data_IF_654789836174
#
_entry.id   IF_654789836174
#
_cell.length_a   1.000
_cell.length_b   1.000
_cell.length_c   1.000
_cell.angle_alpha   90.00
_cell.angle_beta   90.00
_cell.angle_gamma   90.00
#
_symmetry.space_group_name_H-M   'P 1'
#
loop_
_entity.id
_entity.type
_entity.pdbx_description
1 polymer ?
#
# COMPACT_ATOMS: atom_id res chain seq x y z
N UNK A 1 1.75 -8.51 -55.73
CA UNK A 1 1.47 -9.60 -54.26
C UNK A 1 1.30 -8.75 -53.20
N UNK A 2 -0.54 -9.68 -52.87
CA UNK A 2 -2.01 -8.34 -52.34
C UNK A 2 -1.90 -7.61 -51.27
N UNK A 3 -2.26 -6.14 -51.83
CA UNK A 3 -2.40 -5.43 -50.48
C UNK A 3 -3.98 -5.97 -49.70
N UNK A 4 -3.46 -6.54 -48.47
CA UNK A 4 -4.67 -6.65 -47.86
C UNK A 4 -5.19 -5.79 -47.10
N UNK A 5 -6.37 -4.72 -47.13
CA UNK A 5 -6.78 -4.07 -46.60
C UNK A 5 -7.37 -4.52 -45.55
N UNK A 6 -6.90 -4.01 -44.52
CA UNK A 6 -7.84 -4.33 -43.19
C UNK A 6 -8.57 -3.18 -42.69
N UNK A 7 -9.78 -3.40 -42.93
CA UNK A 7 -10.84 -2.92 -42.11
C UNK A 7 -10.72 -3.32 -40.63
N UNK A 8 -10.98 -2.27 -39.56
CA UNK A 8 -11.01 -2.44 -38.33
C UNK A 8 -12.56 -1.76 -37.85
N UNK A 9 -13.29 -2.28 -38.13
CA UNK A 9 -15.00 -1.52 -37.53
C UNK A 9 -14.34 -1.90 -35.77
N UNK A 10 -15.01 -0.33 -35.00
CA UNK A 10 -15.14 -0.41 -33.87
C UNK A 10 -16.38 0.48 -33.49
N UNK A 11 -17.32 0.59 -32.75
CA UNK A 11 -18.32 1.75 -32.17
C UNK A 11 -17.79 2.03 -30.65
N UNK A 12 -18.91 2.90 -30.32
CA UNK A 12 -18.85 3.71 -29.17
C UNK A 12 -18.91 3.10 -27.82
N UNK A 13 -18.56 3.15 -26.55
CA UNK A 13 -18.62 3.04 -25.64
C UNK A 13 -20.17 3.03 -25.29
N UNK A 14 -20.14 2.24 -24.25
CA UNK A 14 -21.19 2.36 -23.08
C UNK A 14 -20.69 1.61 -21.54
N UNK A 15 -20.69 2.43 -20.78
CA UNK A 15 -20.61 2.42 -19.48
C UNK A 15 -20.78 0.52 -19.03
N UNK A 16 -19.79 -0.11 -19.10
CA UNK A 16 -19.70 -0.91 -18.56
C UNK A 16 -18.29 -2.24 -18.80
N UNK A 17 -17.47 -2.53 -18.27
CA UNK A 17 -16.37 -3.19 -18.15
C UNK A 17 -15.97 -3.71 -19.69
N UNK A 18 -15.01 -3.06 -20.69
CA UNK A 18 -14.77 -3.79 -21.60
C UNK A 18 -13.31 -2.65 -21.98
N UNK A 19 -11.98 -2.83 -22.13
CA UNK A 19 -11.00 -1.76 -22.14
C UNK A 19 -10.66 -2.15 -23.99
N UNK A 20 -11.16 -1.40 -24.96
CA UNK A 20 -10.75 -1.69 -26.15
C UNK A 20 -9.43 -2.24 -26.71
N UNK A 21 -9.22 -2.99 -27.21
CA UNK A 21 -7.85 -3.84 -27.55
C UNK A 21 -7.23 -3.16 -28.88
N UNK A 22 -6.63 -3.07 -29.21
CA UNK A 22 -5.56 -2.83 -30.80
C UNK A 22 -4.91 -3.52 -30.63
N UNK A 23 -5.18 -4.53 -31.77
CA UNK A 23 -4.02 -5.27 -31.86
C UNK A 23 -3.41 -5.49 -33.60
N UNK A 24 -2.08 -5.33 -33.93
CA UNK A 24 -1.35 -5.14 -34.81
C UNK A 24 -0.47 -6.72 -35.04
N UNK A 25 -0.41 -6.92 -36.21
CA UNK A 25 0.20 -8.02 -36.61
C UNK A 25 1.37 -7.61 -37.66
N UNK A 26 2.79 -7.66 -37.95
CA UNK A 26 3.40 -7.78 -38.30
C UNK A 26 4.16 -9.09 -39.18
N UNK A 27 4.63 -8.71 -40.64
CA UNK A 27 4.71 -10.06 -41.83
C UNK A 27 4.97 -11.30 -41.01
N UNK A 28 5.80 -10.71 -39.85
CA UNK A 28 6.85 -11.69 -39.54
C UNK A 28 6.44 -12.10 -38.24
N UNK A 29 5.13 -12.03 -37.46
CA UNK A 29 4.48 -12.76 -36.37
C UNK A 29 4.25 -12.28 -35.16
N UNK A 30 5.19 -10.53 -35.23
CA UNK A 30 4.78 -9.88 -33.62
C UNK A 30 4.07 -9.06 -33.97
N UNK A 31 3.33 -8.78 -32.42
CA UNK A 31 1.95 -8.44 -31.78
C UNK A 31 1.85 -7.48 -30.83
N UNK A 32 1.29 -6.22 -31.66
CA UNK A 32 1.53 -5.68 -30.82
C UNK A 32 0.08 -5.10 -30.12
N UNK A 33 0.02 -4.28 -28.62
CA UNK A 33 -1.22 -4.44 -28.13
C UNK A 33 -1.51 -3.06 -27.74
N UNK A 34 -2.67 -2.26 -27.96
CA UNK A 34 -2.35 -1.31 -27.44
C UNK A 34 -3.63 -0.64 -26.55
N UNK A 35 -3.35 -0.74 -24.78
CA UNK A 35 -4.54 -0.57 -23.48
C UNK A 35 -4.04 0.48 -23.18
N UNK A 36 -4.89 1.44 -23.20
CA UNK A 36 -5.26 2.62 -22.39
C UNK A 36 -4.04 3.71 -22.84
N UNK A 37 -3.24 3.99 -21.83
CA UNK A 37 -1.87 4.72 -21.98
C UNK A 37 -0.43 3.52 -22.59
N UNK A 38 -0.69 2.72 -22.30
CA UNK A 38 0.74 1.70 -22.75
C UNK A 38 0.51 0.84 -23.79
N UNK A 39 1.33 0.49 -24.52
CA UNK A 39 2.14 -0.24 -26.08
C UNK A 39 2.21 -1.17 -25.16
N UNK A 40 1.75 -2.47 -25.38
CA UNK A 40 2.85 -3.73 -25.19
C UNK A 40 3.25 -4.46 -26.58
N UNK A 41 3.70 -5.50 -26.44
CA UNK A 41 4.92 -5.77 -27.37
C UNK A 41 4.90 -7.06 -27.30
N UNK A 42 4.67 -8.26 -27.91
CA UNK A 42 4.47 -9.72 -27.64
C UNK A 42 5.37 -10.59 -28.73
N UNK A 43 6.81 -11.20 -28.36
CA UNK A 43 7.57 -11.77 -29.01
C UNK A 43 9.30 -12.38 -28.41
N UNK A 44 9.27 -13.47 -28.18
CA UNK A 44 10.96 -14.04 -27.57
C UNK A 44 12.01 -13.45 -27.95
N UNK A 45 12.74 -13.18 -27.14
CA UNK A 45 14.62 -12.65 -27.67
C UNK A 45 14.75 -11.49 -28.59
N UNK A 46 14.31 -10.02 -27.96
CA UNK A 46 14.51 -8.95 -28.53
C UNK A 46 15.55 -8.82 -27.75
N UNK A 47 17.07 -8.59 -28.04
CA UNK A 47 18.06 -7.44 -28.11
C UNK A 47 18.08 -6.81 -29.28
N UNK A 48 18.50 -5.61 -28.86
CA UNK A 48 18.52 -4.25 -29.45
C UNK A 48 17.08 -3.87 -30.25
N UNK A 49 16.16 -3.24 -29.56
CA UNK A 49 14.84 -2.46 -30.50
C UNK A 49 15.02 -1.52 -29.73
N UNK A 50 15.24 -0.21 -30.24
CA UNK A 50 14.89 0.96 -30.00
C UNK A 50 13.63 1.50 -30.47
N UNK A 51 12.94 2.10 -29.71
CA UNK A 51 11.48 2.39 -29.98
C UNK A 51 11.50 4.23 -29.79
N UNK A 52 10.79 4.70 -31.20
CA UNK A 52 10.58 6.19 -30.99
C UNK A 52 9.23 6.48 -31.27
N UNK A 53 8.33 7.18 -30.33
CA UNK A 53 7.02 7.46 -30.55
C UNK A 53 7.16 9.65 -30.97
N UNK A 54 6.49 9.54 -32.05
CA UNK A 54 6.56 10.77 -32.53
C UNK A 54 4.92 11.43 -32.58
N UNK A 55 5.00 12.65 -31.93
CA UNK A 55 3.98 13.25 -31.78
C UNK A 55 3.52 14.46 -32.80
N UNK A 56 2.93 15.16 -33.00
CA UNK A 56 2.60 16.21 -34.05
C UNK A 56 1.83 17.21 -33.22
N UNK A 57 2.87 18.47 -33.16
CA UNK A 57 2.20 19.57 -32.31
C UNK A 57 2.59 19.72 -30.81
N UNK A 58 3.01 18.44 -30.06
CA UNK A 58 3.01 18.15 -28.55
C UNK A 58 4.30 18.29 -28.31
N UNK A 59 4.90 19.14 -27.25
CA UNK A 59 6.24 18.98 -26.09
C UNK A 59 6.34 18.27 -25.18
N UNK A 60 7.28 17.06 -25.13
CA UNK A 60 7.90 16.78 -23.84
C UNK A 60 9.22 17.45 -23.20
N UNK A 61 9.04 16.63 -22.02
CA UNK A 61 10.06 17.47 -21.04
C UNK A 61 10.71 16.30 -20.57
N UNK A 62 12.47 16.40 -20.74
CA UNK A 62 13.23 14.99 -20.09
C UNK A 62 13.78 15.58 -19.14
N UNK A 63 14.18 14.86 -17.92
CA UNK A 63 14.72 15.66 -16.58
C UNK A 63 16.04 15.09 -16.64
N UNK A 64 17.08 15.81 -17.30
CA UNK A 64 18.50 15.59 -17.58
C UNK A 64 19.38 16.21 -18.73
N UNK A 65 18.41 16.76 -19.94
CA UNK A 65 18.89 17.36 -21.02
C UNK A 65 19.00 18.40 -20.96
N UNK A 66 20.17 19.21 -21.28
CA UNK A 66 20.50 20.90 -21.27
C UNK A 66 20.15 20.78 -22.50
N UNK A 67 19.06 22.18 -22.70
CA UNK A 67 18.87 23.34 -23.87
C UNK A 67 19.63 22.55 -24.98
N UNK A 68 18.65 22.43 -26.26
CA UNK A 68 19.12 22.24 -27.34
C UNK A 68 18.14 22.74 -28.31
N UNK A 69 18.00 23.95 -28.81
CA UNK A 69 16.87 24.69 -29.73
C UNK A 69 17.09 24.14 -31.30
N UNK A 70 16.11 23.58 -31.69
CA UNK A 70 16.12 23.31 -33.12
C UNK A 70 14.73 23.85 -33.53
N UNK A 71 14.39 24.42 -34.46
CA UNK A 71 13.31 25.21 -35.30
C UNK A 71 12.98 23.44 -36.13
N UNK A 72 11.16 24.14 -36.53
CA UNK A 72 10.84 22.95 -37.76
C UNK A 72 10.31 21.22 -37.11
N UNK A 73 9.41 21.61 -36.69
CA UNK A 73 8.22 20.15 -36.65
C UNK A 73 8.61 18.86 -36.82
N UNK A 74 8.85 18.60 -36.08
CA UNK A 74 8.75 17.06 -35.41
C UNK A 74 9.70 17.19 -34.38
N UNK A 75 9.15 16.56 -32.76
CA UNK A 75 9.50 16.23 -31.62
C UNK A 75 9.68 14.42 -31.58
N UNK A 76 10.93 14.33 -31.96
CA UNK A 76 11.99 12.99 -31.81
C UNK A 76 12.13 12.56 -30.50
N UNK A 77 11.45 12.34 -29.45
CA UNK A 77 11.99 11.57 -28.44
C UNK A 77 12.85 10.27 -28.50
N UNK A 78 14.12 9.58 -28.05
CA UNK A 78 15.33 8.61 -27.91
C UNK A 78 14.79 8.52 -26.32
N UNK A 79 13.84 7.46 -26.29
CA UNK A 79 14.26 7.00 -24.66
C UNK A 79 15.26 6.08 -24.59
N UNK A 80 16.05 5.69 -23.69
CA UNK A 80 16.42 4.43 -23.62
C UNK A 80 15.76 3.59 -22.30
N UNK A 81 14.71 2.72 -22.99
CA UNK A 81 13.72 1.97 -22.22
C UNK A 81 14.55 1.50 -21.02
N UNK A 82 14.33 1.96 -19.91
CA UNK A 82 14.08 1.03 -18.58
C UNK A 82 13.26 -0.37 -18.59
N UNK A 83 14.22 -1.14 -19.36
CA UNK A 83 13.12 -2.28 -19.10
C UNK A 83 12.69 -3.02 -17.72
N UNK A 84 11.40 -3.39 -17.81
CA UNK A 84 10.83 -4.32 -16.53
C UNK A 84 10.13 -5.37 -17.65
N UNK A 85 11.04 -6.53 -17.29
CA UNK A 85 10.54 -8.06 -18.40
C UNK A 85 9.20 -8.25 -17.73
N UNK A 86 7.94 -8.02 -18.47
CA UNK A 86 6.57 -8.92 -17.72
C UNK A 86 6.37 -10.29 -18.93
N UNK A 87 6.34 -10.99 -18.22
CA UNK A 87 5.80 -12.42 -18.79
C UNK A 87 5.26 -12.21 -20.40
N UNK A 88 5.92 -13.59 -21.14
CA UNK A 88 5.53 -14.00 -22.12
C UNK A 88 5.98 -13.11 -23.47
N UNK A 89 7.44 -12.21 -23.38
CA UNK A 89 8.03 -11.46 -24.13
C UNK A 89 7.42 -10.11 -24.55
N UNK A 90 6.15 -9.50 -23.29
CA UNK A 90 5.56 -8.09 -23.38
C UNK A 90 6.24 -7.00 -23.16
N UNK A 91 6.51 -5.93 -24.32
CA UNK A 91 7.31 -4.97 -23.77
C UNK A 91 5.77 -3.80 -23.25
N UNK A 92 6.16 -3.01 -21.94
CA UNK A 92 5.29 -1.90 -21.39
C UNK A 92 6.42 -0.94 -21.77
N UNK A 93 5.48 0.36 -22.33
CA UNK A 93 6.13 1.64 -22.74
C UNK A 93 5.20 2.73 -21.74
N UNK A 94 5.46 2.95 -20.70
CA UNK A 94 4.84 3.91 -19.85
C UNK A 94 5.30 5.63 -20.30
N UNK A 95 4.38 6.93 -20.13
CA UNK A 95 4.92 8.35 -20.59
C UNK A 95 4.35 8.77 -19.17
N UNK A 96 5.48 9.27 -18.24
CA UNK A 96 4.95 10.32 -16.73
C UNK A 96 4.38 11.37 -16.81
N UNK A 97 4.87 12.24 -18.06
CA UNK A 97 4.50 13.49 -18.12
C UNK A 97 3.60 13.92 -19.49
N UNK A 98 3.50 13.52 -20.50
CA UNK A 98 2.85 14.32 -21.59
C UNK A 98 1.47 15.37 -21.31
N UNK A 99 1.86 16.50 -21.77
CA UNK A 99 0.99 17.57 -21.60
C UNK A 99 0.33 17.90 -23.03
N UNK A 100 -1.04 17.14 -22.94
CA UNK A 100 -2.09 17.29 -23.86
C UNK A 100 -3.30 18.41 -23.36
N UNK A 101 -3.75 19.43 -24.41
CA UNK A 101 -5.03 20.07 -23.65
C UNK A 101 -5.90 19.15 -24.08
N UNK A 102 -6.85 19.67 -23.53
CA UNK A 102 -8.33 18.71 -23.18
C UNK A 102 -9.36 19.02 -24.28
N UNK A 103 -9.19 18.45 -25.46
CA UNK A 103 -9.84 18.66 -26.64
C UNK A 103 -9.29 18.27 -27.61
N UNK A 104 -7.89 18.11 -27.67
CA UNK A 104 -6.87 17.74 -28.52
C UNK A 104 -6.79 16.96 -28.59
N UNK A 105 -6.57 15.96 -30.40
CA UNK A 105 -6.27 15.14 -30.80
C UNK A 105 -4.51 14.65 -30.77
N UNK A 106 -4.38 13.69 -30.05
CA UNK A 106 -3.25 13.25 -29.94
C UNK A 106 -2.76 12.31 -31.21
N UNK A 107 -2.22 13.10 -31.80
CA UNK A 107 -1.55 12.56 -33.03
C UNK A 107 -0.47 11.65 -32.60
N UNK A 108 -0.10 10.24 -33.00
CA UNK A 108 1.57 9.57 -32.70
C UNK A 108 1.69 8.77 -34.19
N UNK A 109 2.47 8.34 -33.92
CA UNK A 109 3.43 6.98 -34.85
C UNK A 109 4.64 6.29 -34.09
N UNK A 110 4.58 5.12 -34.52
CA UNK A 110 6.32 4.24 -33.91
C UNK A 110 7.11 3.68 -34.77
N UNK A 111 8.51 4.35 -34.10
CA UNK A 111 9.55 3.82 -34.98
C UNK A 111 10.32 2.85 -34.10
N UNK A 112 10.18 1.66 -34.74
CA UNK A 112 10.92 0.30 -34.56
C UNK A 112 12.08 0.16 -35.32
N UNK A 113 13.63 0.16 -34.43
CA UNK A 113 15.00 -0.30 -34.98
C UNK A 113 14.85 -1.71 -34.71
N UNK A 114 14.87 -2.83 -35.72
CA UNK A 114 15.08 -4.12 -35.35
C UNK A 114 16.11 -5.05 -36.77
N UNK A 115 17.70 -5.51 -36.12
CA UNK A 115 18.52 -5.73 -36.70
C UNK A 115 18.53 -4.67 -38.39
N UNK A 116 18.90 -3.69 -38.13
CA UNK A 116 19.50 -2.76 -38.92
C UNK A 116 18.29 -2.35 -40.08
N UNK A 117 16.96 -3.05 -39.69
CA UNK A 117 15.58 -2.40 -40.74
C UNK A 117 15.13 -1.31 -39.74
N UNK A 118 14.49 -0.50 -40.39
CA UNK A 118 13.63 0.37 -39.84
C UNK A 118 11.53 0.17 -39.96
N UNK A 119 10.92 -0.24 -39.07
CA UNK A 119 9.98 -0.03 -39.11
C UNK A 119 9.11 1.03 -38.72
N UNK A 120 7.94 1.64 -39.41
CA UNK A 120 7.51 2.79 -38.93
C UNK A 120 5.58 2.60 -39.19
N UNK A 121 4.97 2.80 -38.20
CA UNK A 121 3.54 2.83 -38.35
C UNK A 121 3.26 3.94 -39.08
N UNK A 122 2.08 3.51 -39.56
CA UNK A 122 1.37 4.70 -40.07
C UNK A 122 0.51 5.90 -38.72
N UNK A 123 0.55 6.95 -38.92
CA UNK A 123 -0.20 7.79 -37.96
C UNK A 123 -1.68 7.77 -37.38
N UNK A 124 -1.44 7.25 -36.24
CA UNK A 124 -3.10 7.21 -35.40
C UNK A 124 -2.91 8.47 -34.45
N UNK A 125 -4.50 8.87 -34.55
CA UNK A 125 -5.41 9.86 -33.83
C UNK A 125 -6.08 9.01 -32.90
N UNK A 126 -5.76 9.61 -31.58
CA UNK A 126 -6.65 9.49 -30.69
C UNK A 126 -6.87 10.75 -29.45
N UNK A 127 -8.51 10.84 -29.93
CA UNK A 127 -9.31 11.98 -29.52
C UNK A 127 -9.58 12.24 -27.94
N UNK A 128 -8.68 12.81 -27.25
CA UNK A 128 -9.14 13.13 -25.96
C UNK A 128 -10.35 13.74 -25.82
N UNK A 129 -11.15 12.71 -24.89
CA UNK A 129 -12.57 13.53 -24.36
C UNK A 129 -12.22 15.38 -23.85
N UNK A 130 -13.36 15.87 -24.42
CA UNK A 130 -13.23 17.26 -23.94
C UNK A 130 -13.78 16.91 -22.02
N UNK A 131 -13.21 17.29 -21.53
CA UNK A 131 -13.06 17.18 -19.71
C UNK A 131 -14.30 18.11 -19.60
N UNK A 132 -15.58 17.79 -19.35
CA UNK A 132 -16.55 18.92 -19.08
C UNK A 132 -15.86 19.27 -17.74
N UNK A 133 -16.26 20.97 -17.49
CA UNK A 133 -16.01 21.22 -16.20
C UNK A 133 -16.50 20.99 -15.13
N UNK A 134 -15.51 19.69 -14.43
CA UNK A 134 -16.05 19.05 -13.10
C UNK A 134 -15.95 20.44 -11.97
N UNK A 135 -17.18 20.54 -10.97
CA UNK A 135 -16.69 21.42 -9.99
C UNK A 135 -15.52 20.82 -9.19
N UNK A 136 -14.30 22.43 -9.54
CA UNK A 136 -13.33 21.81 -8.72
C UNK A 136 -13.58 21.93 -7.44
N UNK A 137 -13.27 20.90 -6.99
CA UNK A 137 -13.10 20.44 -5.63
C UNK A 137 -12.09 21.37 -5.05
N UNK A 138 -12.26 22.16 -3.91
CA UNK A 138 -10.79 22.57 -3.80
C UNK A 138 -10.07 22.02 -2.58
N UNK A 139 -9.03 21.23 -3.22
CA UNK A 139 -8.44 20.68 -2.55
C UNK A 139 -7.66 21.04 -1.70
N UNK A 140 -7.13 20.84 -0.34
CA UNK A 140 -6.22 21.44 0.23
C UNK A 140 -5.52 20.50 1.00
N UNK A 141 -4.00 20.58 0.68
CA UNK A 141 -3.32 19.91 1.89
C UNK A 141 -3.80 20.01 3.78
N UNK A 142 -4.04 18.98 4.17
CA UNK A 142 -4.38 19.03 5.66
C UNK A 142 -3.32 18.70 6.47
N UNK A 143 -2.21 17.49 5.90
CA UNK A 143 -0.99 17.27 6.56
C UNK A 143 0.15 16.53 5.62
N UNK A 144 0.98 17.08 5.64
CA UNK A 144 2.32 16.58 5.34
C UNK A 144 3.86 16.35 6.19
N UNK A 145 4.36 15.59 6.17
CA UNK A 145 5.19 15.22 6.42
C UNK A 145 6.38 14.58 5.25
N UNK A 146 7.93 14.92 5.78
CA UNK A 146 8.80 14.35 4.56
C UNK A 146 10.20 13.94 5.28
N UNK A 147 9.79 13.58 5.99
CA UNK A 147 10.61 13.21 7.40
C UNK A 147 12.08 13.38 7.05
N UNK A 148 12.35 14.89 6.64
CA UNK A 148 13.79 15.59 6.75
C UNK A 148 13.79 15.38 8.21
N UNK A 149 13.22 15.67 9.30
CA UNK A 149 13.35 15.41 10.50
C UNK A 149 12.12 15.13 10.89
N UNK A 150 11.63 14.32 12.18
CA UNK A 150 10.56 13.98 13.34
C UNK A 150 10.23 14.59 14.12
N UNK A 151 9.15 15.48 13.65
CA UNK A 151 8.37 16.30 14.64
C UNK A 151 7.09 15.57 15.52
N UNK A 152 7.76 15.04 16.60
CA UNK A 152 6.97 14.24 17.84
C UNK A 152 5.78 14.92 18.62
N UNK A 153 5.68 16.33 18.02
CA UNK A 153 4.59 17.20 18.50
C UNK A 153 3.17 17.06 16.99
N UNK A 154 3.68 16.51 15.78
CA UNK A 154 2.42 16.50 14.89
C UNK A 154 1.94 14.79 15.13
N UNK A 155 2.15 14.13 16.01
CA UNK A 155 1.93 12.75 16.09
C UNK A 155 1.69 12.60 17.67
N UNK A 156 0.72 11.76 18.04
CA UNK A 156 0.69 11.21 19.24
C UNK A 156 1.68 9.37 19.20
N UNK A 157 2.44 9.73 19.92
CA UNK A 157 3.10 7.67 20.18
C UNK A 157 2.84 7.04 20.82
N UNK A 158 2.35 5.98 20.09
CA UNK A 158 1.91 5.03 21.41
C UNK A 158 2.98 4.43 22.47
N UNK A 159 2.52 3.80 23.65
CA UNK A 159 3.27 3.87 25.02
C UNK A 159 2.51 2.57 25.29
N UNK A 160 2.58 1.39 25.39
CA UNK A 160 1.91 0.27 25.59
C UNK A 160 2.16 -0.95 25.00
N UNK A 161 1.96 -2.04 26.32
CA UNK A 161 2.65 -3.87 25.97
C UNK A 161 0.78 -4.19 25.78
N UNK A 162 -0.01 -3.56 25.63
CA UNK A 162 -1.80 -4.14 25.45
C UNK A 162 -1.48 -5.23 24.40
N UNK A 163 -1.08 -4.94 22.97
CA UNK A 163 -0.69 -6.07 21.85
C UNK A 163 -1.93 -5.86 21.05
N UNK A 164 -2.43 -4.92 21.11
CA UNK A 164 -3.52 -4.00 19.69
C UNK A 164 -5.01 -5.16 20.01
N UNK A 165 -5.14 -5.48 20.82
CA UNK A 165 -6.14 -6.63 20.53
C UNK A 165 -5.89 -7.65 19.99
N UNK A 166 -5.18 -8.15 19.14
CA UNK A 166 -4.53 -9.29 18.35
C UNK A 166 -3.22 -10.54 19.19
N UNK A 167 -3.25 -9.65 19.97
CA UNK A 167 -1.84 -10.33 20.87
C UNK A 167 -0.69 -10.45 20.33
N UNK A 168 -0.73 -9.33 19.86
CA UNK A 168 0.88 -9.20 19.61
C UNK A 168 1.95 -9.02 20.34
N UNK A 169 3.21 -9.06 20.20
CA UNK A 169 4.16 -9.60 21.16
C UNK A 169 5.29 -8.34 21.41
N UNK A 170 5.19 -7.05 20.63
CA UNK A 170 5.95 -5.97 21.20
C UNK A 170 5.31 -5.44 22.04
N UNK A 171 6.10 -4.46 22.79
CA UNK A 171 5.41 -3.25 23.60
C UNK A 171 6.12 -1.87 22.34
N UNK A 172 4.99 -1.22 22.29
CA UNK A 172 5.32 0.11 21.81
C UNK A 172 5.70 0.80 22.57
N UNK A 173 7.13 1.91 21.89
CA UNK A 173 7.44 2.42 23.16
C UNK A 173 8.19 3.79 22.09
N UNK A 174 8.25 4.81 22.96
CA UNK A 174 8.96 6.09 22.40
C UNK A 174 10.21 6.05 22.24
N UNK A 175 11.01 4.91 22.61
CA UNK A 175 12.45 4.67 21.91
C UNK A 175 13.07 5.25 20.81
N UNK A 176 14.12 6.21 20.84
CA UNK A 176 14.68 6.24 19.24
C UNK A 176 15.25 5.13 18.54
N UNK A 177 15.65 4.24 19.13
CA UNK A 177 15.73 3.05 18.43
C UNK A 177 14.67 2.63 17.71
N UNK A 178 13.50 2.81 18.11
CA UNK A 178 12.33 2.29 17.15
C UNK A 178 11.47 3.28 16.87
N UNK A 179 11.93 4.75 16.66
CA UNK A 179 11.36 5.63 15.76
C UNK A 179 12.46 6.80 15.66
N UNK A 180 12.91 6.81 14.51
CA UNK A 180 14.36 7.70 14.47
C UNK A 180 13.80 8.06 12.74
N UNK A 181 14.54 9.52 12.19
CA UNK A 181 14.74 9.81 11.29
C UNK A 181 16.09 9.35 10.52
N UNK A 182 16.45 8.66 9.39
CA UNK A 182 17.81 9.18 8.58
C UNK A 182 17.68 9.25 7.26
N UNK A 183 18.83 9.39 6.72
CA UNK A 183 18.75 10.09 4.91
C UNK A 183 17.09 10.37 4.84
N UNK A 184 16.80 11.25 5.38
CA UNK A 184 14.73 11.48 4.94
C UNK A 184 14.07 10.55 5.13
N UNK A 185 14.47 9.25 5.79
CA UNK A 185 13.30 8.59 5.86
C UNK A 185 13.18 8.81 7.60
N UNK A 186 11.62 8.24 7.62
CA UNK A 186 11.78 7.66 8.94
C UNK A 186 11.29 6.18 8.75
N UNK A 187 11.55 5.73 10.15
CA UNK A 187 12.05 4.41 10.27
C UNK A 187 11.00 3.87 11.39
N UNK A 188 10.14 2.66 11.71
CA UNK A 188 9.34 2.16 12.63
C UNK A 188 10.59 0.80 12.50
N UNK A 189 11.04 0.40 13.82
CA UNK A 189 12.06 -0.31 13.95
C UNK A 189 11.48 -1.40 15.02
N UNK A 190 11.46 -2.45 14.84
CA UNK A 190 11.58 -3.24 15.74
C UNK A 190 12.79 -4.12 16.39
N UNK A 191 12.79 -3.52 17.62
CA UNK A 191 13.89 -4.50 18.57
C UNK A 191 14.04 -5.59 19.14
N UNK A 192 14.52 -6.33 20.14
CA UNK A 192 14.95 -7.16 20.87
C UNK A 192 14.51 -6.10 22.52
N UNK A 193 13.33 -6.29 22.97
CA UNK A 193 13.31 -6.07 24.34
C UNK A 193 14.57 -6.07 25.20
N UNK A 194 15.66 -6.84 24.90
CA UNK A 194 16.90 -7.50 25.40
C UNK A 194 18.01 -5.91 24.98
N UNK A 195 17.40 -5.62 24.37
CA UNK A 195 18.78 -4.38 23.48
C UNK A 195 18.54 -3.50 24.48
N UNK A 196 17.46 -3.02 24.76
CA UNK A 196 17.07 -1.87 25.78
C UNK A 196 17.77 -1.75 26.64
N UNK A 197 18.70 -0.38 27.21
CA UNK A 197 19.69 -0.75 28.55
C UNK A 197 19.12 -0.84 29.70
N UNK A 198 18.03 -1.36 30.00
CA UNK A 198 17.05 -1.40 31.24
C UNK A 198 16.70 -2.60 31.13
N UNK A 199 17.10 -4.08 30.06
CA UNK A 199 16.83 -5.43 30.29
C UNK A 199 17.98 -6.16 29.80
N UNK A 200 17.99 -7.28 30.01
CA UNK A 200 18.81 -8.45 29.54
C UNK A 200 17.46 -9.34 29.97
N UNK A 201 18.38 -10.82 29.42
CA UNK A 201 17.47 -11.70 29.42
C UNK A 201 16.72 -12.64 30.97
N UNK A 202 17.77 -11.97 32.11
CA UNK A 202 16.98 -12.31 33.44
C UNK A 202 16.29 -11.08 33.57
N UNK A 203 16.06 -9.80 33.50
CA UNK A 203 14.76 -8.89 33.57
C UNK A 203 13.95 -9.59 32.54
N UNK A 204 13.75 -10.06 31.59
CA UNK A 204 13.22 -10.67 30.57
C UNK A 204 12.25 -11.47 31.04
N UNK A 205 12.77 -12.73 32.17
CA UNK A 205 12.28 -14.04 32.70
C UNK A 205 11.80 -13.36 33.81
N UNK A 206 12.09 -12.53 34.16
CA UNK A 206 11.97 -12.84 36.15
C UNK A 206 11.75 -11.13 36.13
N UNK A 207 11.57 -9.88 35.03
CA UNK A 207 11.47 -8.45 35.73
C UNK A 207 9.67 -8.20 35.63
N UNK A 208 10.10 -6.45 35.86
CA UNK A 208 8.56 -6.17 35.46
C UNK A 208 8.76 -4.59 34.71
N UNK A 209 7.88 -4.51 33.74
CA UNK A 209 8.51 -3.32 32.88
C UNK A 209 7.14 -2.62 33.37
N UNK A 210 7.20 -1.24 34.07
CA UNK A 210 6.45 -0.37 33.86
C UNK A 210 6.76 1.02 33.20
N UNK A 211 5.68 1.05 32.35
CA UNK A 211 6.09 2.05 31.47
C UNK A 211 5.74 3.47 31.61
N UNK A 212 5.12 4.05 32.82
CA UNK A 212 5.19 5.16 33.41
C UNK A 212 6.08 5.69 34.11
N UNK A 213 6.83 4.44 34.79
CA UNK A 213 8.31 4.40 35.34
C UNK A 213 8.88 4.62 34.42
N UNK A 214 9.11 4.14 33.46
CA UNK A 214 10.34 4.36 32.21
C UNK A 214 9.80 5.76 30.90
N UNK A 215 8.58 5.73 31.11
CA UNK A 215 8.81 6.69 30.19
C UNK A 215 7.77 8.00 30.63
N UNK A 216 6.93 8.16 31.76
CA UNK A 216 6.76 9.06 32.13
C UNK A 216 4.99 9.31 31.76
N UNK A 217 4.31 8.16 30.89
CA UNK A 217 3.50 7.84 30.22
C UNK A 217 2.95 6.86 29.98
N UNK A 218 1.70 5.89 29.72
CA UNK A 218 1.35 4.76 28.80
C UNK A 218 0.05 5.58 28.16
N UNK A 219 -0.18 4.82 27.17
CA UNK A 219 -1.42 5.30 26.72
C UNK A 219 -2.26 3.78 26.15
N UNK A 220 -2.76 2.53 26.62
CA UNK A 220 -3.09 1.90 27.13
C UNK A 220 -3.17 0.92 28.39
N UNK A 221 -3.64 0.64 29.10
CA UNK A 221 -3.57 0.06 30.36
C UNK A 221 -4.29 -1.57 30.60
N UNK A 222 -5.17 -1.27 29.43
CA UNK A 222 -5.45 -2.86 29.40
C UNK A 222 -5.16 -3.95 29.16
N UNK A 223 -5.01 -5.06 29.37
CA UNK A 223 -4.13 -6.87 29.48
C UNK A 223 -2.55 -6.36 29.71
N UNK A 224 -2.74 -5.88 30.75
CA UNK A 224 -1.24 -5.22 31.62
C UNK A 224 -0.51 -4.20 30.26
N UNK A 225 -1.43 -3.59 29.71
CA UNK A 225 -0.20 -2.51 29.01
C UNK A 225 0.52 -1.70 29.29
N UNK A 226 0.19 -1.07 31.13
CA UNK A 226 1.21 -0.57 31.36
C UNK A 226 2.19 -0.83 32.31
N UNK A 227 1.94 -2.00 32.81
CA UNK A 227 2.76 -2.79 33.99
C UNK A 227 1.86 -3.88 33.85
N UNK A 228 3.38 -4.80 33.50
CA UNK A 228 3.85 -6.36 33.06
C UNK A 228 4.95 -6.44 34.07
N UNK A 229 4.67 -7.90 34.55
CA UNK A 229 5.49 -9.19 35.24
C UNK A 229 5.02 -9.59 34.45
N UNK A 230 6.74 -10.38 34.23
CA UNK A 230 7.12 -11.87 33.90
C UNK A 230 6.45 -13.05 35.16
N UNK A 231 5.43 -13.37 35.04
CA UNK A 231 4.98 -14.23 35.77
C UNK A 231 4.62 -15.64 35.37
N UNK A 232 4.66 -16.74 36.09
CA UNK A 232 3.87 -17.66 35.34
C UNK A 232 4.54 -18.90 34.66
N UNK A 233 6.11 -18.17 34.41
CA UNK A 233 6.67 -19.12 33.31
C UNK A 233 6.84 -18.07 32.08
N UNK A 234 5.99 -16.83 31.61
CA UNK A 234 6.14 -16.64 31.09
C UNK A 234 7.11 -15.23 30.80
N UNK A 235 6.92 -14.22 29.63
CA UNK A 235 8.10 -13.78 29.68
C UNK A 235 7.65 -12.42 29.46
N UNK A 236 8.62 -10.97 29.63
CA UNK A 236 8.29 -9.77 29.53
C UNK A 236 7.80 -9.56 27.95
N UNK A 237 7.13 -8.98 27.38
CA UNK A 237 6.98 -8.62 25.84
C UNK A 237 8.53 -8.79 25.15
N UNK A 238 9.12 -9.63 24.33
CA UNK A 238 10.22 -10.02 23.75
C UNK A 238 10.77 -8.92 23.02
N UNK A 239 9.98 -7.95 22.50
CA UNK A 239 9.94 -6.89 21.34
C UNK A 239 9.93 -5.45 21.70
N UNK A 240 10.57 -4.52 21.06
CA UNK A 240 9.64 -3.50 21.37
C UNK A 240 9.94 -2.60 20.18
N UNK A 241 9.05 -2.08 19.98
CA UNK A 241 8.24 -1.58 18.14
C UNK A 241 8.06 0.10 18.15
N UNK A 242 7.62 0.65 17.00
CA UNK A 242 6.98 1.87 17.37
C UNK A 242 5.78 1.90 16.46
N UNK A 243 4.77 2.98 16.94
CA UNK A 243 3.36 3.33 16.63
C UNK A 243 3.48 4.65 16.68
N UNK A 244 2.87 5.38 15.63
CA UNK A 244 2.68 6.78 15.36
C UNK A 244 0.86 7.10 15.19
N UNK A 245 0.28 7.66 15.56
CA UNK A 245 -0.57 8.38 15.17
C UNK A 245 -0.86 9.83 14.90
N UNK A 246 -1.65 9.84 13.25
CA UNK A 246 -0.90 12.02 13.45
C UNK A 246 -2.21 12.64 14.08
N UNK A 247 -1.91 13.68 14.97
CA UNK A 247 -2.76 14.51 15.59
C UNK A 247 -3.74 15.27 14.15
N UNK A 248 -3.80 15.13 13.15
CA UNK A 248 -4.05 15.70 11.87
C UNK A 248 -5.71 14.63 11.56
N UNK A 249 -6.56 14.95 11.04
CA UNK A 249 -7.41 14.30 10.54
C UNK A 249 -7.94 14.80 9.25
N UNK A 250 -8.83 13.47 8.13
CA UNK A 250 -9.37 13.67 7.44
C UNK A 250 -10.54 13.41 7.12
N UNK A 251 -11.58 14.09 6.37
CA UNK A 251 -12.69 12.82 6.00
C UNK A 251 -12.71 13.66 4.63
N UNK A 252 -12.61 12.45 3.42
CA UNK A 252 -12.74 12.61 2.16
C UNK A 252 -11.63 12.92 1.51
N UNK A 253 -10.67 12.88 0.42
CA UNK A 253 -9.86 13.28 -0.29
C UNK A 253 -8.57 12.23 -0.72
N UNK A 254 -7.97 12.79 -0.31
CA UNK A 254 -6.52 11.39 -0.51
C UNK A 254 -5.56 11.43 0.53
N UNK A 255 -5.27 9.89 1.16
CA UNK A 255 -3.94 10.05 1.77
C UNK A 255 -3.22 8.88 1.13
N UNK A 256 -1.78 9.33 0.49
CA UNK A 256 -0.64 9.09 0.43
C UNK A 256 0.81 8.67 1.26
N UNK A 257 1.34 7.79 1.74
CA UNK A 257 2.44 7.30 1.93
C UNK A 257 3.13 6.46 1.10
N UNK A 258 4.19 7.07 0.79
CA UNK A 258 5.39 6.52 0.37
C UNK A 258 6.46 5.26 1.44
N UNK A 259 6.50 4.57 0.90
CA UNK A 259 7.04 3.64 2.18
C UNK A 259 7.61 2.42 1.54
N UNK A 260 8.65 1.76 2.72
CA UNK A 260 9.14 0.26 2.53
C UNK A 260 8.74 -0.74 3.40
N UNK A 261 7.86 -1.54 3.26
CA UNK A 261 7.71 -1.96 3.96
C UNK A 261 8.44 -3.49 4.49
N UNK A 262 8.69 -4.00 5.89
CA UNK A 262 9.76 -4.47 5.98
C UNK A 262 9.50 -6.20 5.92
N UNK A 263 10.69 -7.03 5.48
CA UNK A 263 10.98 -8.43 5.18
C UNK A 263 11.55 -8.90 6.39
N UNK A 264 11.10 -9.49 7.05
CA UNK A 264 11.56 -10.52 8.29
C UNK A 264 10.24 -11.51 8.81
N UNK A 265 10.66 -12.80 9.59
CA UNK A 265 9.25 -13.15 9.77
C UNK A 265 8.81 -12.84 11.05
N UNK A 266 7.46 -12.72 10.83
CA UNK A 266 6.55 -12.54 12.07
C UNK A 266 6.32 -11.22 12.27
N UNK A 267 6.68 -9.94 11.42
CA UNK A 267 6.94 -9.11 11.04
C UNK A 267 5.47 -8.53 10.45
N UNK A 268 4.64 -7.60 11.35
CA UNK A 268 3.31 -7.07 10.37
C UNK A 268 3.22 -5.80 10.73
N UNK A 269 3.63 -4.96 9.69
CA UNK A 269 3.65 -3.51 8.88
C UNK A 269 2.07 -2.83 8.75
N UNK A 270 2.17 -1.64 9.47
CA UNK A 270 0.35 -1.28 8.68
C UNK A 270 0.46 0.02 8.67
N UNK A 271 -0.24 0.88 7.30
CA UNK A 271 -0.99 2.08 7.53
C UNK A 271 -2.13 2.24 7.24
N UNK A 272 -2.68 2.22 7.85
CA UNK A 272 -4.28 2.53 8.49
C UNK A 272 -4.67 3.49 9.53
N UNK A 273 -6.16 3.84 9.60
CA UNK A 273 -6.88 4.71 9.88
C UNK A 273 -7.86 4.73 10.77
N UNK A 274 -7.89 5.14 12.21
CA UNK A 274 -9.23 5.12 13.36
C UNK A 274 -9.70 6.70 12.82
N UNK A 275 -11.26 6.71 13.36
CA UNK A 275 -12.01 7.31 13.63
C UNK A 275 -11.28 8.67 14.81
N UNK A 276 -11.14 9.63 14.76
CA UNK A 276 -10.43 10.94 15.45
C UNK A 276 -12.07 10.53 16.95
N UNK A 277 -13.36 10.43 16.30
CA UNK A 277 -14.01 10.71 17.22
C UNK A 277 -15.02 9.19 17.37
N UNK A 278 -15.18 8.21 18.46
CA UNK A 278 -16.00 6.64 18.26
C UNK A 278 -17.52 6.87 17.90
N UNK A 279 -18.12 7.80 17.00
CA UNK A 279 -19.30 8.66 17.37
C UNK A 279 -20.59 7.72 16.98
N UNK A 280 -20.28 6.40 16.31
CA UNK A 280 -21.32 5.22 16.44
C UNK A 280 -21.06 4.25 17.53
N UNK A 281 -19.79 4.40 18.26
CA UNK A 281 -19.49 3.20 19.18
C UNK A 281 -17.92 3.07 19.30
N UNK A 282 -17.49 2.15 20.31
CA UNK A 282 -16.57 1.68 19.67
C UNK A 282 -15.93 0.69 18.60
N UNK A 283 -15.00 0.12 18.41
CA UNK A 283 -14.41 -0.63 17.04
C UNK A 283 -15.35 -2.02 17.55
N UNK A 284 -16.42 -2.22 15.97
CA UNK A 284 -16.18 -1.64 14.47
C UNK A 284 -16.68 -0.64 13.98
N UNK A 285 -17.77 -0.16 15.29
CA UNK A 285 -18.93 0.30 14.87
C UNK A 285 -18.64 1.92 14.13
N UNK A 286 -17.27 2.35 14.54
CA UNK A 286 -16.91 3.79 13.92
C UNK A 286 -16.05 3.40 12.64
N UNK A 287 -15.88 2.32 12.25
CA UNK A 287 -15.27 1.95 10.71
C UNK A 287 -13.59 1.92 11.73
N UNK A 288 -12.71 1.63 10.73
CA UNK A 288 -11.23 1.04 10.25
C UNK A 288 -10.88 1.03 8.88
N UNK A 289 -10.09 2.06 8.58
CA UNK A 289 -9.80 1.78 7.05
C UNK A 289 -8.20 0.80 7.10
N UNK A 290 -8.06 -0.09 6.56
CA UNK A 290 -7.03 -0.49 6.44
C UNK A 290 -6.54 -0.27 4.99
N UNK A 291 -5.19 0.86 4.57
CA UNK A 291 -4.35 1.38 3.21
C UNK A 291 -3.76 -0.13 2.95
N UNK A 292 -2.66 -0.84 4.09
CA UNK A 292 -2.09 -1.46 3.79
C UNK A 292 -1.67 -1.93 4.64
N UNK A 293 -1.84 -3.41 4.93
CA UNK A 293 -1.10 -4.48 5.91
C UNK A 293 -0.36 -6.04 4.68
N UNK A 294 0.56 -5.81 5.44
CA UNK A 294 1.23 -7.17 4.87
C UNK A 294 2.17 -8.16 6.00
N UNK A 295 2.70 -9.58 6.10
CA UNK A 295 3.56 -10.15 6.81
C UNK A 295 4.97 -9.74 6.08
N UNK A 296 5.70 -9.90 6.77
CA UNK A 296 7.16 -9.69 6.52
C UNK A 296 7.66 -11.16 6.14
N UNK A 297 6.95 -12.32 6.59
CA UNK A 297 7.50 -13.06 6.06
C UNK A 297 7.95 -13.74 4.55
N UNK A 298 8.88 -14.15 3.91
CA UNK A 298 9.14 -14.47 2.69
C UNK A 298 8.06 -15.36 2.37
N UNK A 299 7.35 -16.20 2.46
CA UNK A 299 6.42 -16.90 2.41
C UNK A 299 5.43 -17.33 3.83
N UNK A 300 4.49 -16.97 3.15
CA UNK A 300 3.30 -17.52 3.89
C UNK A 300 2.16 -18.21 3.26
N UNK A 301 1.90 -19.40 3.20
CA UNK A 301 1.14 -20.00 2.16
C UNK A 301 0.00 -20.67 3.13
N UNK A 302 -1.34 -19.63 3.17
CA UNK A 302 -2.48 -20.39 3.71
C UNK A 302 -3.60 -20.96 2.39
N UNK A 303 -4.18 -21.84 2.64
CA UNK A 303 -5.11 -22.09 1.80
C UNK A 303 -4.91 -22.21 0.25
N UNK A 304 -3.54 -22.40 -0.34
CA UNK A 304 -2.77 -22.81 -1.19
C UNK A 304 -2.67 -21.09 -1.95
N UNK A 305 -2.96 -19.84 -1.24
CA UNK A 305 -2.20 -18.83 -1.84
C UNK A 305 -1.02 -18.37 -0.86
N UNK A 306 0.12 -17.49 -1.55
CA UNK A 306 1.42 -16.86 -0.56
C UNK A 306 0.43 -15.66 -0.26
N UNK A 307 0.46 -15.39 1.23
CA UNK A 307 0.09 -14.42 2.01
C UNK A 307 1.44 -13.77 2.59
N UNK A 308 2.67 -14.05 2.30
CA UNK A 308 3.98 -13.01 2.41
C UNK A 308 4.20 -12.03 2.06
N UNK A 309 5.53 -11.65 2.15
CA UNK A 309 6.04 -10.41 1.95
C UNK A 309 5.58 -9.90 0.48
N UNK A 310 4.94 -10.83 -0.06
CA UNK A 310 4.60 -10.85 -1.77
C UNK A 310 3.12 -10.19 -1.85
N UNK A 311 2.82 -10.16 -0.78
CA UNK A 311 1.04 -9.17 -0.57
C UNK A 311 1.13 -8.29 0.09
N UNK A 312 0.26 -7.37 -0.35
CA UNK A 312 -0.56 -6.50 0.27
C UNK A 312 -1.66 -6.36 0.52
N UNK A 313 -2.51 -6.48 1.90
CA UNK A 313 -4.15 -6.26 1.87
C UNK A 313 -4.69 -4.82 2.40
N UNK A 314 -5.61 -4.61 2.07
CA UNK A 314 -6.68 -3.56 2.46
C UNK A 314 -8.06 -4.02 2.91
N UNK A 315 -8.75 -3.62 3.76
CA UNK A 315 -9.55 -3.95 4.45
C UNK A 315 -10.42 -2.94 5.28
N UNK A 316 -11.42 -3.24 5.07
CA UNK A 316 -12.40 -1.66 5.77
C UNK A 316 -12.82 -2.66 6.99
N UNK A 317 -12.97 -2.37 8.33
CA UNK A 317 -13.62 -2.99 9.07
C UNK A 317 -15.02 -2.29 9.85
N UNK A 318 -16.35 -2.90 9.43
CA UNK A 318 -17.17 -1.89 10.03
C UNK A 318 -18.52 -3.33 10.61
N UNK A 319 -19.49 -2.84 11.30
CA UNK A 319 -20.41 -3.75 11.99
C UNK A 319 -20.87 -3.41 13.06
N UNK A 320 -22.09 -4.21 13.55
CA UNK A 320 -22.63 -3.25 15.20
C UNK A 320 -21.77 -4.16 16.12
N UNK A 321 -20.72 -5.13 16.13
CA UNK A 321 -19.87 -5.75 17.31
C UNK A 321 -18.77 -6.33 16.41
N UNK A 322 -17.81 -6.46 17.34
CA UNK A 322 -16.93 -7.55 17.05
C UNK A 322 -17.00 -9.05 16.02
N UNK A 323 -18.38 -9.57 16.73
CA UNK A 323 -18.44 -10.64 15.92
C UNK A 323 -19.50 -10.78 14.93
N UNK A 324 -19.89 -9.54 14.60
CA UNK A 324 -20.52 -8.80 13.17
C UNK A 324 -19.70 -8.24 12.60
N UNK A 325 -18.56 -8.41 12.63
CA UNK A 325 -17.58 -7.60 11.94
C UNK A 325 -17.94 -8.24 10.40
N UNK A 326 -17.91 -7.22 9.05
CA UNK A 326 -18.40 -7.46 7.97
C UNK A 326 -17.39 -7.54 6.81
N UNK A 327 -16.10 -7.30 7.82
CA UNK A 327 -14.95 -6.81 7.07
C UNK A 327 -14.57 -7.95 5.70
N UNK A 328 -14.98 -9.00 5.55
CA UNK A 328 -15.13 -10.18 4.64
C UNK A 328 -15.65 -9.66 3.26
N UNK A 329 -16.60 -8.54 3.46
CA UNK A 329 -17.56 -7.95 2.44
C UNK A 329 -16.59 -6.69 1.86
N UNK A 330 -15.57 -6.48 2.10
CA UNK A 330 -14.57 -4.85 2.21
C UNK A 330 -12.86 -5.49 2.43
N UNK A 331 -12.52 -6.74 1.96
CA UNK A 331 -11.09 -7.31 2.22
C UNK A 331 -10.73 -6.79 0.28
N UNK A 332 -9.58 -6.93 0.32
CA UNK A 332 -8.93 -7.10 -1.06
C UNK A 332 -7.15 -7.36 -1.06
N UNK A 333 -6.66 -7.94 -1.73
CA UNK A 333 -5.26 -8.50 -1.61
C UNK A 333 -4.74 -8.33 -2.92
N UNK A 334 -3.71 -7.82 -2.79
CA UNK A 334 -2.61 -7.60 -4.10
C UNK A 334 -1.55 -8.18 -3.88
N UNK A 335 -1.26 -9.18 -5.08
CA UNK A 335 -0.16 -10.02 -5.17
C UNK A 335 0.94 -9.38 -5.85
N UNK A 336 2.26 -8.95 -5.92
CA UNK A 336 3.69 -8.66 -6.63
C UNK A 336 4.08 -10.26 -7.29
N UNK A 337 3.57 -10.41 -8.12
CA UNK A 337 4.01 -11.77 -8.63
C UNK A 337 5.34 -12.29 -9.34
N UNK A 338 5.75 -11.22 -9.86
CA UNK A 338 7.89 -11.06 -9.72
C UNK A 338 8.29 -10.84 -9.19
N UNK A 339 8.28 -9.85 -7.72
CA UNK A 339 8.75 -9.96 -6.85
C UNK A 339 8.31 -9.90 -5.26
N UNK A 340 8.42 -9.10 -4.38
CA UNK A 340 7.61 -8.96 -3.46
C UNK A 340 7.06 -7.79 -3.24
N UNK A 341 6.87 -7.14 -2.30
CA UNK A 341 6.36 -5.40 -1.88
C UNK A 341 7.48 -4.55 -0.83
N UNK A 342 8.87 -5.65 -0.72
CA UNK A 342 9.70 -4.66 0.07
C UNK A 342 10.77 -4.10 -0.69
N UNK A 343 10.36 -2.92 -1.24
CA UNK A 343 10.62 -1.75 -1.67
C UNK A 343 9.94 -0.17 -1.70
N UNK A 344 10.82 0.56 -2.02
CA UNK A 344 9.98 1.82 -2.38
C UNK A 344 8.23 1.60 -3.36
N UNK A 345 7.55 2.19 -1.95
CA UNK A 345 6.01 1.98 -2.79
C UNK A 345 5.27 2.69 -2.62
N UNK A 346 4.22 3.54 -3.27
CA UNK A 346 3.47 4.56 -3.14
C UNK A 346 2.11 3.86 -2.41
N UNK A 347 1.68 3.96 -1.21
CA UNK A 347 0.31 3.39 -0.70
C UNK A 347 -1.04 4.55 -0.35
N UNK A 348 -1.53 4.29 -1.40
CA UNK A 348 -2.88 5.72 -1.55
C UNK A 348 -3.94 5.30 -1.41
N UNK A 349 -4.74 5.89 -0.41
CA UNK A 349 -6.32 5.75 -0.59
C UNK A 349 -7.36 7.06 -1.14
N UNK A 350 -8.02 6.44 -1.33
CA UNK A 350 -8.91 8.03 -2.34
C UNK A 350 -9.96 7.28 -1.90
N UNK A 351 -10.54 8.61 -1.14
CA UNK A 351 -12.11 8.98 -0.20
C UNK A 351 -12.93 9.65 -0.42
N UNK A 352 -14.01 9.25 -0.82
CA UNK A 352 -15.06 10.29 -0.73
C UNK A 352 -16.86 9.55 -0.49
N UNK A 353 -17.47 10.45 -0.51
CA UNK A 353 -18.71 10.17 -0.24
C UNK A 353 -19.91 8.90 -1.00
N UNK A 354 -18.85 8.78 -1.95
CA UNK A 354 -19.33 7.33 -3.49
C UNK A 354 -18.59 6.22 -3.12
N UNK A 355 -17.41 6.29 -2.73
CA UNK A 355 -16.48 5.47 -2.94
C UNK A 355 -15.46 5.07 -1.76
N UNK A 356 -14.33 4.18 -1.47
CA UNK A 356 -13.43 3.96 -0.54
C UNK A 356 -12.32 3.27 -1.80
N UNK A 357 -10.97 3.92 -2.06
CA UNK A 357 -10.07 2.78 -3.25
C UNK A 357 -8.99 2.94 -2.35
N UNK A 358 -8.30 1.75 -2.43
CA UNK A 358 -7.01 1.96 -2.01
C UNK A 358 -6.14 1.55 -3.29
N UNK A 359 -4.72 1.63 -3.31
CA UNK A 359 -3.86 1.47 -4.36
C UNK A 359 -2.83 1.37 -3.94
N UNK A 360 -1.50 0.41 -4.41
CA UNK A 360 -0.23 0.58 -4.39
C UNK A 360 0.42 0.71 -5.78
N UNK A 361 1.14 1.84 -5.74
CA UNK A 361 1.69 2.26 -7.26
C UNK A 361 0.82 2.59 -8.30
N UNK A 362 -0.51 2.44 -7.58
CA UNK A 362 -1.55 3.14 -8.54
C UNK A 362 -2.25 1.85 -9.06
N UNK A 363 -2.02 0.67 -8.65
CA UNK A 363 -2.68 -0.45 -9.01
C UNK A 363 -3.45 -0.87 -7.92
N UNK A 364 -4.90 -0.88 -7.93
CA UNK A 364 -5.86 -1.35 -7.45
C UNK A 364 -5.82 -2.56 -6.45
N UNK A 365 -6.35 -2.30 -5.10
CA UNK A 365 -6.08 -3.19 -4.10
C UNK A 365 -7.45 -3.66 -3.61
N UNK A 366 -7.94 -2.49 -3.25
CA UNK A 366 -9.88 -2.25 -2.45
C UNK A 366 -10.36 -1.52 -3.47
N UNK A 367 -11.56 -1.66 -4.13
CA UNK A 367 -12.45 -0.19 -3.87
C UNK A 367 -13.52 -1.58 -3.80
N UNK A 368 -14.68 0.04 -3.07
CA UNK A 368 -15.76 -0.17 -2.39
C UNK A 368 -16.35 1.01 -2.60
N UNK A 369 -17.64 1.12 -3.23
CA UNK A 369 -18.95 1.93 -3.81
C UNK A 369 -20.02 2.07 -2.55
N UNK A 370 -20.01 2.75 -2.22
CA UNK A 370 -20.89 3.31 -1.07
C UNK A 370 -22.25 2.93 -1.41
N UNK A 371 -23.17 1.44 -0.43
CA UNK A 371 -24.05 1.24 -0.76
C UNK A 371 -25.16 2.22 -0.77
N UNK A 372 -25.90 1.74 -2.19
CA UNK A 372 -27.48 2.64 -1.83
C UNK A 372 -28.20 2.78 -0.73
N UNK A 373 -28.04 1.38 0.04
CA UNK A 373 -28.92 1.37 0.70
C UNK A 373 -28.42 1.57 2.11
N UNK A 374 -27.36 2.30 2.19
CA UNK A 374 -25.87 2.32 3.05
C UNK A 374 -25.48 1.01 3.72
N UNK A 375 -24.51 0.89 4.65
CA UNK A 375 -23.82 -0.33 4.77
C UNK A 375 -24.60 -1.03 5.79
N UNK A 376 -25.33 -0.84 6.84
CA UNK A 376 -26.50 -1.18 7.63
C UNK A 376 -26.85 -2.57 6.61
N UNK A 377 -27.61 -1.85 5.41
CA UNK A 377 -28.33 -2.44 5.05
C UNK A 377 -27.67 -3.76 4.18
N UNK A 378 -26.70 -3.30 3.33
CA UNK A 378 -25.57 -4.33 2.50
C UNK A 378 -25.06 -5.09 3.80
N UNK A 379 -24.49 -4.82 4.73
CA UNK A 379 -24.46 -5.93 5.67
C UNK A 379 -25.14 -7.19 6.16
N UNK A 380 -26.88 -6.91 5.67
CA UNK A 380 -27.85 -7.53 6.47
C UNK A 380 -27.80 -7.67 7.53
N UNK A 381 -27.61 -6.49 8.60
CA UNK A 381 -28.01 -6.47 9.95
C UNK A 381 -29.20 -6.34 9.78
N UNK A 382 -29.81 -6.65 11.26
CA UNK A 382 -30.62 -6.77 11.95
C UNK A 382 -31.16 -5.76 13.55
N UNK A 383 -32.18 -5.18 13.71
CA UNK A 383 -32.40 -4.60 14.84
C UNK A 383 -32.70 -2.99 14.56
N UNK A 384 -31.97 -2.03 15.70
CA UNK A 384 -32.17 -0.95 15.59
C UNK A 384 -30.62 -0.57 14.70
N UNK A 385 -30.92 0.14 13.50
CA UNK A 385 -29.54 0.64 13.20
C UNK A 385 -28.95 1.81 13.68
N UNK A 386 -27.35 1.42 14.19
CA UNK A 386 -26.80 2.54 14.77
C UNK A 386 -25.81 3.18 13.76
N UNK A 387 -26.78 3.43 13.08
CA UNK A 387 -25.55 4.41 11.90
C UNK A 387 -27.24 5.63 11.40
N UNK A 388 -28.01 4.94 11.74
CA UNK A 388 -28.99 5.91 11.86
C UNK A 388 -29.16 7.28 11.41
N UNK A 389 -28.44 7.79 12.43
CA UNK A 389 -27.76 9.72 12.38
C UNK A 389 -26.71 9.55 11.56
N UNK A 390 -26.36 8.61 10.87
CA UNK A 390 -25.15 9.27 10.08
C UNK A 390 -25.80 9.18 8.18
N UNK A 391 -24.92 9.20 7.37
CA UNK A 391 -25.31 9.59 6.17
C UNK A 391 -25.08 7.95 5.63
N UNK A 392 -25.39 7.72 4.27
CA UNK A 392 -25.19 6.35 3.54
C UNK A 392 -23.71 5.71 3.50
N UNK A 393 -22.83 6.62 3.74
CA UNK A 393 -21.37 6.07 4.09
C UNK A 393 -20.79 5.53 5.59
N UNK A 394 -21.83 5.68 6.21
CA UNK A 394 -21.34 5.95 7.77
C UNK A 394 -20.90 4.02 7.80
N UNK A 395 -20.16 3.84 8.58
CA UNK A 395 -19.60 4.66 9.41
C UNK A 395 -18.23 5.50 9.25
N UNK A 396 -18.12 5.15 8.04
CA UNK A 396 -16.88 6.19 7.08
C UNK A 396 -16.92 7.67 6.36
N UNK A 397 -18.17 8.24 7.15
CA UNK A 397 -18.62 9.69 7.17
C UNK A 397 -17.65 10.16 8.31
N UNK A 398 -17.26 10.06 8.96
CA UNK A 398 -16.62 10.83 10.09
C UNK A 398 -15.06 11.01 10.13
N UNK A 399 -13.87 12.02 10.58
CA UNK A 399 -12.84 12.61 10.26
C UNK A 399 -12.26 10.83 10.77
N UNK A 400 -10.98 10.63 10.47
CA UNK A 400 -9.77 9.75 10.86
C UNK A 400 -8.44 10.08 10.79
N UNK A 401 -7.55 9.64 11.76
CA UNK A 401 -6.30 9.85 11.76
C UNK A 401 -5.81 9.00 11.46
N UNK A 402 -4.40 9.13 10.28
CA UNK A 402 -3.42 7.85 10.01
C UNK A 402 -2.34 7.39 11.25
N UNK A 403 -2.64 6.19 11.07
CA UNK A 403 -1.70 5.04 11.91
C UNK A 403 -0.62 4.49 11.23
N UNK A 404 0.26 4.35 11.47
CA UNK A 404 1.52 3.73 11.44
C UNK A 404 2.24 2.91 11.96
N UNK A 405 2.31 1.43 11.88
CA UNK A 405 3.33 1.00 13.06
C UNK A 405 3.97 -0.75 12.37
N UNK A 406 4.56 -0.93 13.15
CA UNK A 406 4.94 -2.67 13.05
C UNK A 406 4.94 -3.51 13.77
N UNK A 407 3.70 -3.89 14.10
CA UNK A 407 3.16 -5.26 15.11
C UNK A 407 4.25 -6.55 14.89
N UNK A 408 4.35 -7.36 15.86
CA UNK A 408 5.28 -8.19 15.67
C UNK A 408 4.21 -9.93 16.33
N UNK A 409 4.09 -10.98 15.45
CA UNK A 409 3.58 -12.28 15.91
C UNK A 409 2.06 -11.67 16.16
N UNK A 410 1.49 -12.29 16.71
CA UNK A 410 -0.09 -12.07 17.39
C UNK A 410 -0.80 -12.78 16.48
N UNK A 411 -2.36 -12.90 16.03
CA UNK A 411 -3.69 -13.43 15.50
C UNK A 411 -3.22 -13.64 13.96
N UNK A 412 -2.31 -12.42 13.11
CA UNK A 412 -2.38 -12.44 11.78
C UNK A 412 -1.70 -13.80 11.45
N UNK A 413 -0.84 -14.27 11.77
CA UNK A 413 -0.03 -15.67 11.41
C UNK A 413 -0.52 -16.66 12.10
N UNK A 414 -1.61 -17.15 11.11
CA UNK A 414 -2.36 -18.84 11.43
C UNK A 414 -1.57 -19.60 11.58
N UNK A 415 -1.95 -20.71 12.08
CA UNK A 415 -1.70 -22.04 12.86
C UNK A 415 -1.59 -22.64 11.28
N UNK A 416 -2.71 -22.14 10.55
CA UNK A 416 -2.95 -22.95 9.37
C UNK A 416 -2.26 -22.79 7.63
N UNK A 417 -1.14 -22.10 8.21
CA UNK A 417 -0.43 -21.34 6.78
C UNK A 417 1.08 -22.39 7.34
N UNK A 418 1.52 -22.79 5.57
CA UNK A 418 2.67 -22.76 5.41
C UNK A 418 3.89 -22.06 5.58
N UNK A 419 4.97 -21.60 6.23
CA UNK A 419 5.68 -20.81 6.52
C UNK A 419 6.83 -21.41 5.77
N UNK A 420 8.27 -20.48 5.55
CA UNK A 420 9.44 -20.55 5.39
C UNK A 420 10.15 -21.41 6.82
N UNK A 421 9.77 -20.85 8.12
CA UNK A 421 10.06 -20.91 9.49
C UNK A 421 8.92 -21.53 9.90
N UNK A 422 9.04 -22.30 10.68
CA UNK A 422 7.85 -23.06 11.64
C UNK A 422 7.12 -21.57 12.57
N UNK A 423 6.32 -21.33 12.73
CA UNK A 423 5.57 -20.28 13.27
C UNK A 423 5.58 -21.17 14.84
N UNK A 424 6.24 -20.29 15.99
CA UNK A 424 6.63 -21.21 17.20
C UNK A 424 5.26 -20.99 18.05
N UNK A 425 4.95 -20.11 18.34
CA UNK A 425 3.72 -20.34 19.11
C UNK A 425 2.32 -21.11 18.45
N UNK A 426 1.50 -20.90 19.47
CA UNK A 426 -0.04 -21.21 19.35
C UNK A 426 -0.73 -19.96 20.28
N UNK A 427 -2.08 -19.79 19.42
CA UNK A 427 -2.79 -18.19 19.89
C UNK A 427 -3.41 -18.88 21.31
N UNK A 428 -3.41 -20.19 21.54
CA UNK A 428 -3.90 -20.34 22.92
C UNK A 428 -3.28 -20.45 23.44
N UNK A 429 -1.94 -20.66 23.53
CA UNK A 429 -0.81 -20.80 24.27
C UNK A 429 -0.80 -19.92 25.16
N UNK A 430 -0.91 -19.67 26.73
CA UNK A 430 -0.62 -18.91 27.75
C UNK A 430 0.91 -18.23 27.77
N UNK A 431 1.51 -18.92 27.30
CA UNK A 431 2.93 -18.87 27.46
C UNK A 431 3.99 -18.41 25.35
N UNK A 432 2.76 -18.54 24.98
CA UNK A 432 3.12 -17.78 23.54
C UNK A 432 4.22 -16.63 23.12
N UNK A 433 4.55 -15.96 23.77
CA UNK A 433 5.17 -14.80 24.32
C UNK A 433 6.95 -15.60 24.30
N UNK A 434 6.79 -16.37 25.42
CA UNK A 434 7.99 -17.08 25.21
C UNK A 434 8.47 -18.50 24.20
N UNK A 435 7.04 -18.78 23.53
CA UNK A 435 7.37 -19.45 22.77
C UNK A 435 8.20 -18.94 22.17
N UNK A 436 7.55 -17.73 21.28
CA UNK A 436 8.22 -17.05 20.41
C UNK A 436 9.73 -16.43 20.52
N UNK A 437 10.00 -16.00 21.70
CA UNK A 437 11.46 -16.27 22.09
C UNK A 437 12.29 -16.93 22.06
N UNK A 438 11.92 -18.17 23.04
CA UNK A 438 13.07 -18.99 23.23
C UNK A 438 13.06 -19.93 21.80
N UNK A 439 12.52 -19.60 20.62
CA UNK A 439 12.80 -20.40 18.77
C UNK A 439 13.25 -18.90 18.72
N UNK A 440 13.44 -17.86 18.99
CA UNK A 440 14.05 -16.94 17.87
C UNK A 440 15.56 -17.12 17.28
N UNK A 441 16.26 -18.28 17.64
CA UNK A 441 17.38 -18.85 16.71
C UNK A 441 16.82 -19.10 15.26
N UNK A 442 15.57 -19.47 15.21
CA UNK A 442 14.82 -19.58 14.06
C UNK A 442 14.68 -18.91 13.38
N UNK A 443 14.23 -17.94 14.15
CA UNK A 443 13.78 -16.45 13.42
C UNK A 443 14.53 -15.22 13.24
N UNK A 444 15.16 -14.71 14.26
CA UNK A 444 15.56 -13.74 14.26
C UNK A 444 17.07 -13.31 13.36
N UNK A 445 17.41 -14.58 12.63
CA UNK A 445 18.54 -14.52 11.35
C UNK A 445 17.51 -13.74 10.25
N UNK A 446 16.31 -13.59 10.05
CA UNK A 446 15.73 -12.71 8.71
C UNK A 446 15.59 -11.40 9.22
N UNK A 447 15.66 -11.11 10.38
CA UNK A 447 15.72 -9.75 10.98
C UNK A 447 16.83 -8.90 10.19
N UNK A 448 17.06 -8.91 9.07
CA UNK A 448 18.39 -8.10 8.40
C UNK A 448 18.86 -6.43 8.90
N UNK A 449 19.36 -6.13 9.57
CA UNK A 449 19.85 -4.44 10.13
C UNK A 449 18.41 -3.67 9.39
N UNK A 450 18.14 -3.12 8.89
CA UNK A 450 16.94 -2.12 8.54
C UNK A 450 15.81 -2.51 7.56
N UNK A 451 16.05 -4.27 6.69
CA UNK A 451 14.92 -4.44 5.90
C UNK A 451 13.54 -5.12 6.91
N UNK A 452 13.90 -4.91 7.91
CA UNK A 452 13.57 -5.45 9.52
C UNK A 452 12.28 -4.03 9.93
N UNK A 453 12.56 -3.00 9.35
CA UNK A 453 11.73 -1.57 10.08
C UNK A 453 11.10 -1.46 8.21
N UNK A 454 9.88 -0.48 9.21
CA UNK A 454 9.11 -0.29 7.98
C UNK A 454 9.69 1.49 7.61
N UNK A 455 10.31 1.57 6.44
CA UNK A 455 11.00 3.04 6.44
C UNK A 455 9.58 3.64 5.28
N UNK A 456 9.74 5.00 5.74
CA UNK A 456 8.67 6.29 5.33
C UNK A 456 9.01 7.34 5.01
N UNK A 457 9.11 7.65 2.91
CA UNK A 457 9.80 8.82 2.67
C UNK A 457 8.79 9.66 2.81
N UNK A 458 7.53 9.81 2.83
CA UNK A 458 6.46 11.24 3.03
C UNK A 458 5.39 10.24 3.32
N UNK A 459 4.39 11.30 3.97
CA UNK A 459 2.84 11.08 3.86
C UNK A 459 2.42 12.39 3.44
N UNK A 460 1.21 12.44 2.56
CA UNK A 460 0.86 13.75 2.22
C UNK A 460 -1.06 13.68 2.28
N UNK A 461 -1.65 13.78 3.18
CA UNK A 461 -3.33 14.02 3.18
C UNK A 461 -3.22 15.33 2.20
N UNK A 462 -4.62 15.51 1.42
CA UNK A 462 -5.32 16.23 0.58
C UNK A 462 -6.76 15.81 1.10
N UNK A 463 -7.21 17.09 1.61
CA UNK A 463 -9.12 16.70 2.03
C UNK A 463 -9.21 17.40 0.34
N UNK A 464 -10.85 16.75 0.00
CA UNK A 464 -11.46 17.32 -1.24
C UNK A 464 -12.52 18.16 -1.05
#
# INVERSE_FOLDING_TARGET
MRLLALNVLLAANLAYGFEPEVRFLTPDGVSFILKGKSIFIHEPLLSNVMIEVQTEGHQFYEKNAKRIAWKDQALTMRSLVESCFIDDGVWELSFTELNVNSGEDLRYRITAYYKDEIQVTEWKTHKLQTLRPVRSMKRAVVFRDDFNSFNKNDYKIDCTAWGGGNGEFQVYVPEDANLFTRDGSFFLKPTLTVDHKDFDTNRLFHGRMNLKEMYGYCTMADNWGCDKSAVNGNVLNPIMSGKVTTNAVITYGTVTVRAIIPKGDWLWPAIWMLPRDWHYGGWPRSGEIDIMESRGNQKAVCGGNDHGVGEVSSTLHWGPSSNHNAYGKTHGERQNKYCNWHGWHTYKLEWDANHIRTTVDGHEVLKVNTPSGGFWNWGGFHGSNIWASGGRNAPFDQPFHLILNVAVGGGFFSSGCQYDHTRPWSNSSPRKEREFWDHRGDWLSTWHGDNSAMQIDYIEMVQA
#
